data_IF_916963105367
#
_entry.id   IF_916963105367
#
_cell.length_a   1.000
_cell.length_b   1.000
_cell.length_c   1.000
_cell.angle_alpha   90.00
_cell.angle_beta   90.00
_cell.angle_gamma   90.00
#
_symmetry.space_group_name_H-M   'P 1'
#
loop_
_entity.id
_entity.type
_entity.pdbx_description
1 polymer ?
#
# COMPACT_ATOMS: atom_id res chain seq x y z
N UNK A 1 3.86 4.90 4.96
CA UNK A 1 2.97 5.59 3.81
C UNK A 1 3.15 4.99 2.53
N UNK A 2 4.14 4.33 1.81
CA UNK A 2 4.83 3.44 0.94
C UNK A 2 3.96 2.00 1.05
N UNK A 3 4.24 1.87 1.59
CA UNK A 3 3.21 0.33 2.54
C UNK A 3 1.50 0.72 1.77
N UNK A 4 1.01 1.42 1.34
CA UNK A 4 -0.27 1.87 1.44
C UNK A 4 -0.46 1.69 -0.31
N UNK A 5 0.91 2.44 -0.76
CA UNK A 5 0.66 2.32 -2.08
C UNK A 5 0.91 1.06 -2.31
N UNK A 6 1.83 0.05 -2.25
CA UNK A 6 2.22 -1.16 -2.46
C UNK A 6 1.06 -1.84 -2.45
N UNK A 7 0.37 -1.90 -1.28
CA UNK A 7 -1.01 -2.53 -1.02
C UNK A 7 -1.74 -1.98 -2.00
N UNK A 8 -1.86 -1.12 -2.69
CA UNK A 8 -2.39 -1.34 -3.77
C UNK A 8 -2.22 -1.75 -5.32
N UNK A 9 -1.28 -1.58 -5.20
CA UNK A 9 -0.54 -2.36 -6.47
C UNK A 9 -0.82 -4.07 -6.41
N UNK A 10 -0.37 -4.50 -5.27
CA UNK A 10 -0.17 -5.83 -4.96
C UNK A 10 -1.31 -6.82 -5.13
N UNK A 11 -2.37 -5.48 -4.61
CA UNK A 11 -4.16 -6.13 -4.45
C UNK A 11 -4.70 -6.13 -5.73
N UNK A 12 -4.37 -5.27 -7.18
CA UNK A 12 -4.70 -5.30 -8.08
C UNK A 12 -4.12 -6.65 -8.71
N UNK A 13 -3.02 -7.47 -8.92
CA UNK A 13 -1.89 -8.25 -8.90
C UNK A 13 -2.83 -9.66 -8.44
N UNK A 14 -3.14 -9.45 -6.66
CA UNK A 14 -3.66 -10.71 -6.62
C UNK A 14 -5.07 -10.77 -6.70
N UNK A 15 -5.74 -9.75 -7.11
CA UNK A 15 -7.40 -9.82 -7.77
C UNK A 15 -7.30 -10.06 -9.18
N UNK A 16 -6.59 -9.80 -9.60
CA UNK A 16 -6.53 -10.69 -11.23
C UNK A 16 -6.40 -12.37 -11.50
N UNK A 17 -5.41 -12.37 -10.38
CA UNK A 17 -4.19 -13.64 -10.09
C UNK A 17 -5.91 -14.53 -9.78
N UNK A 18 -6.66 -14.60 -8.69
CA UNK A 18 -8.20 -14.74 -8.17
C UNK A 18 -9.14 -14.47 -9.43
N UNK A 19 -9.55 -13.58 -10.29
CA UNK A 19 -10.40 -13.50 -11.41
C UNK A 19 -10.20 -14.76 -12.54
N UNK A 20 -8.53 -14.71 -12.95
CA UNK A 20 -8.27 -15.80 -13.94
C UNK A 20 -8.36 -16.90 -13.72
N UNK A 21 -8.87 -17.52 -12.23
CA UNK A 21 -9.18 -18.96 -11.14
C UNK A 21 -10.14 -18.71 -11.28
N UNK A 22 -11.80 -17.71 -11.58
CA UNK A 22 -12.93 -17.50 -11.82
C UNK A 22 -13.11 -17.43 -10.03
N UNK A 23 -12.17 -17.14 -9.04
CA UNK A 23 -12.62 -16.37 -7.77
C UNK A 23 -13.15 -15.28 -7.77
N UNK A 24 -13.43 -14.58 -6.44
CA UNK A 24 -13.83 -13.36 -6.24
C UNK A 24 -12.36 -12.66 -5.84
N UNK A 25 -12.22 -11.71 -6.61
CA UNK A 25 -11.40 -10.62 -6.67
C UNK A 25 -10.73 -9.72 -4.99
N UNK A 26 -12.35 -9.19 -4.60
CA UNK A 26 -12.45 -8.60 -3.72
C UNK A 26 -11.70 -9.29 -1.77
N UNK A 27 -12.29 -10.35 -2.26
CA UNK A 27 -11.90 -11.40 -0.89
C UNK A 27 -9.92 -11.86 -0.63
N UNK A 28 -9.57 -11.87 -2.34
CA UNK A 28 -8.13 -11.71 -2.06
C UNK A 28 -7.50 -10.60 -1.85
N UNK A 29 -8.05 -9.69 -2.42
CA UNK A 29 -7.61 -8.40 -1.83
C UNK A 29 -7.30 -8.43 -0.46
N UNK A 30 -8.61 -8.12 0.41
CA UNK A 30 -8.62 -8.54 1.82
C UNK A 30 -7.67 -9.74 2.50
N UNK A 31 -7.45 -10.83 2.22
CA UNK A 31 -6.65 -11.60 2.60
C UNK A 31 -5.31 -11.11 2.53
N UNK A 32 -4.60 -10.13 1.27
CA UNK A 32 -3.85 -10.05 1.41
C UNK A 32 -3.25 -8.70 2.54
N UNK A 33 -4.63 -7.99 2.43
CA UNK A 33 -4.16 -6.45 3.37
C UNK A 33 -4.25 -7.74 4.88
N UNK A 34 -5.20 -8.06 5.53
CA UNK A 34 -5.07 -8.80 6.58
C UNK A 34 -3.59 -9.85 7.25
N UNK A 35 -2.87 -10.55 5.74
CA UNK A 35 -2.08 -10.76 6.37
C UNK A 35 -0.92 -9.83 5.92
N UNK A 36 -0.91 -9.07 5.38
CA UNK A 36 -0.29 -7.99 5.65
C UNK A 36 0.24 -7.46 6.87
N UNK A 37 -1.30 -6.66 7.18
CA UNK A 37 -1.36 -6.15 8.84
C UNK A 37 -0.63 -7.24 9.70
N UNK A 38 -1.22 -8.21 10.06
CA UNK A 38 -1.07 -9.43 10.68
C UNK A 38 0.64 -9.70 10.57
N UNK A 39 1.27 -9.64 9.69
CA UNK A 39 2.50 -9.91 9.42
C UNK A 39 3.37 -8.91 9.97
N UNK A 40 2.88 -7.34 10.24
CA UNK A 40 3.56 -6.35 10.27
C UNK A 40 3.37 -6.63 12.01
N UNK A 41 2.26 -6.90 12.71
CA UNK A 41 1.86 -6.72 14.32
C UNK A 41 2.70 -7.78 14.41
N UNK A 42 2.61 -9.05 14.06
CA UNK A 42 3.37 -10.30 14.93
C UNK A 42 4.88 -9.53 14.60
N UNK A 43 5.13 -9.26 13.15
CA UNK A 43 7.17 -8.55 13.11
C UNK A 43 7.46 -7.64 14.56
N UNK A 44 6.73 -6.75 14.45
CA UNK A 44 6.67 -5.52 15.29
C UNK A 44 6.58 -6.18 17.04
N UNK A 45 5.68 -6.87 17.77
CA UNK A 45 5.78 -7.75 18.53
C UNK A 45 7.17 -8.18 18.83
N UNK A 46 7.43 -9.03 17.98
CA UNK A 46 8.81 -9.71 18.13
C UNK A 46 10.16 -9.27 18.23
N UNK A 47 10.09 -7.88 17.40
CA UNK A 47 11.52 -6.76 17.65
C UNK A 47 11.11 -6.37 18.71
N UNK A 48 9.87 -6.07 19.44
CA UNK A 48 9.62 -5.20 20.55
C UNK A 48 10.17 -6.22 21.50
N UNK A 49 10.14 -7.59 21.64
CA UNK A 49 10.47 -8.66 22.65
C UNK A 49 12.13 -8.68 22.57
N UNK A 50 12.09 -8.99 21.16
CA UNK A 50 13.57 -8.27 20.95
C UNK A 50 14.94 -7.90 21.24
N UNK A 51 14.24 -6.35 21.62
CA UNK A 51 14.74 -4.92 21.88
C UNK A 51 14.80 -4.83 23.14
N UNK A 52 13.74 -5.35 24.19
CA UNK A 52 13.89 -4.84 25.39
C UNK A 52 14.57 -5.17 26.30
N UNK A 53 16.00 -5.95 26.31
CA UNK A 53 16.71 -6.48 27.14
C UNK A 53 18.06 -5.45 27.17
N UNK A 54 17.85 -4.27 26.42
CA UNK A 54 18.90 -3.20 26.21
C UNK A 54 18.76 -1.99 26.80
N UNK A 55 17.94 -1.87 27.77
CA UNK A 55 16.96 -0.68 28.21
C UNK A 55 16.20 0.36 27.81
N UNK A 56 16.46 0.61 26.36
CA UNK A 56 16.09 1.31 25.29
C UNK A 56 15.23 0.66 24.49
N UNK A 57 13.95 0.46 23.97
CA UNK A 57 13.63 -0.32 22.36
C UNK A 57 15.00 0.15 21.56
N UNK A 58 15.39 -0.73 20.70
CA UNK A 58 15.53 -0.62 19.16
C UNK A 58 15.02 -0.19 18.35
N UNK A 59 14.38 0.79 17.85
CA UNK A 59 13.13 1.11 16.99
C UNK A 59 13.44 0.99 15.56
N UNK A 60 14.64 0.72 15.29
CA UNK A 60 15.32 0.16 13.97
C UNK A 60 14.98 -1.47 13.57
N UNK A 61 15.42 -2.13 15.19
CA UNK A 61 15.39 -3.63 14.94
C UNK A 61 13.46 -3.67 14.83
N UNK A 62 12.50 -2.80 15.47
CA UNK A 62 11.38 -3.04 15.67
C UNK A 62 10.40 -3.29 14.42
N UNK A 63 11.12 -1.97 13.62
CA UNK A 63 10.57 -1.64 12.33
C UNK A 63 11.11 -2.50 10.86
N UNK A 64 12.06 -2.59 11.47
CA UNK A 64 12.95 -3.93 10.35
C UNK A 64 12.37 -5.08 10.05
N UNK A 65 11.99 -5.82 11.65
CA UNK A 65 11.09 -7.00 11.93
C UNK A 65 9.79 -6.76 11.54
N UNK A 66 9.24 -5.12 11.48
CA UNK A 66 7.50 -5.88 11.29
C UNK A 66 7.58 -5.54 9.56
N UNK A 67 8.75 -4.55 9.26
CA UNK A 67 8.10 -4.40 7.18
C UNK A 67 8.49 -5.70 6.82
N UNK A 68 9.75 -7.29 7.27
CA UNK A 68 10.10 -8.28 7.46
C UNK A 68 8.43 -9.24 7.11
N UNK A 69 7.90 -8.69 8.51
CA UNK A 69 6.61 -10.08 8.99
C UNK A 69 5.95 -9.82 7.54
N UNK A 70 5.37 -7.92 7.08
CA UNK A 70 4.68 -7.60 6.36
C UNK A 70 4.45 -8.51 4.83
N UNK A 71 5.76 -8.25 4.52
CA UNK A 71 6.53 -8.85 3.05
C UNK A 71 6.48 -10.73 3.42
N UNK A 72 7.01 -11.30 4.30
CA UNK A 72 5.92 -12.42 4.82
C UNK A 72 4.87 -12.71 4.64
N UNK A 73 3.90 -11.99 5.11
CA UNK A 73 2.01 -11.81 5.23
C UNK A 73 1.76 -12.17 3.71
N UNK A 74 2.53 -11.04 3.01
CA UNK A 74 2.16 -10.85 1.79
C UNK A 74 2.47 -11.82 0.87
N UNK A 75 4.16 -12.52 0.81
CA UNK A 75 4.10 -13.58 0.50
C UNK A 75 3.32 -14.90 0.33
N UNK A 76 3.01 -14.72 1.35
CA UNK A 76 1.80 -15.93 1.98
C UNK A 76 0.67 -16.00 1.58
N UNK A 77 0.07 -15.09 1.43
CA UNK A 77 -1.67 -14.40 0.75
C UNK A 77 -0.96 -14.91 -0.85
N UNK A 78 -0.07 -13.92 -1.31
CA UNK A 78 0.56 -14.98 -3.10
C UNK A 78 0.40 -16.10 -3.10
N UNK A 79 0.97 -17.24 -2.32
CA UNK A 79 1.15 -18.20 -2.66
C UNK A 79 -0.58 -19.21 -2.20
N UNK A 80 -0.91 -18.99 -1.08
CA UNK A 80 -2.65 -19.42 -0.76
C UNK A 80 -3.29 -19.29 -2.16
N UNK A 81 -2.83 -17.74 -3.12
CA UNK A 81 -3.44 -17.13 -4.24
C UNK A 81 -3.08 -18.41 -5.36
N UNK A 82 -1.89 -18.84 -5.24
CA UNK A 82 -1.35 -19.40 -6.23
C UNK A 82 -1.80 -21.06 -6.58
N UNK A 83 -2.00 -21.51 -5.29
CA UNK A 83 -1.91 -22.92 -5.16
C UNK A 83 -3.67 -23.56 -4.95
N UNK A 84 -4.26 -22.16 -5.65
CA UNK A 84 -5.50 -22.80 -5.78
C UNK A 84 -5.73 -23.52 -7.34
N UNK A 85 -6.56 -24.08 -7.12
CA UNK A 85 -6.71 -24.77 -9.06
C UNK A 85 -7.76 -23.65 -8.99
N UNK A 86 -8.69 -23.54 -10.73
CA UNK A 86 -9.34 -22.50 -11.32
C UNK A 86 -10.84 -23.64 -10.29
N UNK A 87 -11.99 -22.75 -10.41
CA UNK A 87 -12.96 -23.26 -9.86
C UNK A 87 -13.82 -24.05 -10.95
N UNK A 88 -13.72 -23.54 -11.82
CA UNK A 88 -14.30 -24.68 -13.37
C UNK A 88 -13.30 -25.13 -13.91
N UNK A 89 -12.50 -25.69 -13.31
CA UNK A 89 -11.47 -26.30 -14.29
C UNK A 89 -10.69 -25.24 -14.95
N UNK A 90 -11.32 -24.64 -15.70
CA UNK A 90 -10.98 -23.27 -16.95
C UNK A 90 -10.01 -22.09 -16.51
N UNK A 91 -9.05 -22.06 -16.66
CA UNK A 91 -8.35 -20.88 -17.04
C UNK A 91 -8.82 -19.75 -17.72
N UNK A 92 -9.48 -18.52 -16.71
CA UNK A 92 -10.04 -17.65 -17.67
C UNK A 92 -9.07 -16.49 -18.19
N UNK A 93 -8.45 -16.47 -19.07
CA UNK A 93 -7.44 -15.36 -20.03
C UNK A 93 -8.21 -14.02 -19.85
N UNK A 94 -7.97 -13.26 -19.13
CA UNK A 94 -9.09 -11.94 -18.50
C UNK A 94 -7.81 -11.52 -20.04
N UNK A 95 -8.93 -10.80 -21.20
CA UNK A 95 -8.42 -10.04 -21.83
C UNK A 95 -7.81 -8.78 -21.67
N UNK A 96 -6.67 -8.22 -21.94
CA UNK A 96 -6.14 -7.12 -21.06
C UNK A 96 -7.18 -5.88 -21.41
N UNK A 97 -8.24 -5.92 -20.62
CA UNK A 97 -8.88 -4.55 -20.86
C UNK A 97 -8.08 -3.13 -20.09
N UNK A 98 -7.91 -2.31 -20.67
CA UNK A 98 -6.90 -1.09 -21.00
C UNK A 98 -7.23 -0.69 -19.64
N UNK A 99 -8.48 -0.96 -18.89
CA UNK A 99 -8.91 -0.08 -17.90
C UNK A 99 -7.88 -0.03 -16.53
N UNK A 100 -7.23 -1.37 -16.42
CA UNK A 100 -6.24 -0.87 -15.38
C UNK A 100 -4.96 -0.19 -15.57
N UNK A 101 -4.67 0.35 -16.43
CA UNK A 101 -3.67 1.42 -16.15
C UNK A 101 -3.60 2.48 -16.25
N UNK A 102 -5.40 2.98 -16.40
CA UNK A 102 -6.17 4.41 -16.60
C UNK A 102 -6.10 4.85 -14.89
N UNK A 103 -6.48 3.73 -14.15
CA UNK A 103 -6.59 3.42 -13.00
C UNK A 103 -5.67 4.13 -12.13
N UNK A 104 -3.91 3.14 -12.67
CA UNK A 104 -3.04 3.19 -12.01
C UNK A 104 -2.42 4.68 -12.26
N UNK A 105 -2.50 5.12 -13.58
CA UNK A 105 -2.27 6.50 -13.96
C UNK A 105 -2.74 7.28 -13.49
N UNK A 106 -4.08 7.09 -13.18
CA UNK A 106 -4.46 8.28 -12.50
C UNK A 106 -4.66 8.58 -11.00
N UNK A 107 -4.08 7.24 -10.25
CA UNK A 107 -3.57 7.09 -8.99
C UNK A 107 -1.99 8.02 -8.46
N UNK A 108 -0.84 7.66 -9.45
CA UNK A 108 0.33 8.15 -9.21
C UNK A 108 -0.06 9.56 -10.13
N UNK A 109 -0.78 10.33 -11.04
CA UNK A 109 -1.12 11.77 -11.58
C UNK A 109 -1.63 11.95 -10.26
N UNK A 110 -2.32 11.94 -10.09
CA UNK A 110 -3.54 12.51 -8.81
C UNK A 110 -2.37 12.42 -7.45
N UNK A 111 -1.19 11.51 -7.34
CA UNK A 111 -0.47 11.55 -6.24
C UNK A 111 0.80 12.08 -5.89
N UNK A 112 1.25 12.28 -7.70
CA UNK A 112 2.45 13.08 -7.27
C UNK A 112 1.79 14.58 -7.24
N UNK A 113 0.49 14.93 -8.10
CA UNK A 113 0.44 16.17 -8.17
C UNK A 113 -0.23 16.42 -6.89
N UNK A 114 -1.11 16.14 -5.80
CA UNK A 114 -1.39 16.28 -4.52
C UNK A 114 -0.34 16.68 -4.14
N UNK A 115 1.09 15.53 -4.33
CA UNK A 115 2.19 15.60 -3.25
C UNK A 115 2.74 17.50 -3.60
N UNK A 116 2.70 17.70 -4.80
CA UNK A 116 3.62 18.68 -5.11
C UNK A 116 2.77 20.48 -4.40
N UNK A 117 1.29 19.83 -4.96
CA UNK A 117 0.31 20.95 -4.13
C UNK A 117 0.64 20.91 -3.01
N UNK A 118 0.55 19.84 -2.03
CA UNK A 118 0.92 19.61 -0.58
C UNK A 118 2.27 20.32 0.56
N UNK A 119 3.58 20.21 -1.11
CA UNK A 119 4.61 21.11 -0.52
C UNK A 119 4.65 22.55 -0.65
N UNK A 120 3.80 22.89 -2.08
CA UNK A 120 3.97 24.54 -1.78
C UNK A 120 2.75 25.11 -0.95
N UNK A 121 1.75 24.91 -0.69
CA UNK A 121 1.03 24.59 0.59
C UNK A 121 1.56 24.56 1.76
N UNK A 122 2.75 23.84 2.47
CA UNK A 122 3.33 23.59 3.25
C UNK A 122 4.83 24.82 3.57
N UNK A 123 4.72 24.92 2.17
CA UNK A 123 6.75 25.77 1.68
C UNK A 123 5.58 27.13 1.76
N UNK A 124 4.38 27.66 1.18
CA UNK A 124 3.82 29.27 1.75
C UNK A 124 3.16 28.99 3.63
N UNK A 125 3.02 28.26 3.92
CA UNK A 125 2.74 28.01 5.78
C UNK A 125 4.19 28.43 6.36
N UNK A 126 4.99 27.79 5.83
CA UNK A 126 5.97 28.06 6.76
C UNK A 126 7.73 28.40 6.26
N UNK A 127 7.28 28.83 5.42
CA UNK A 127 8.89 29.83 4.54
C UNK A 127 9.45 30.52 5.43
N UNK A 128 9.21 31.08 6.28
CA UNK A 128 9.90 32.11 7.18
C UNK A 128 10.80 31.61 8.26
N UNK A 129 11.45 30.53 7.74
CA UNK A 129 12.95 29.58 8.64
C UNK A 129 12.38 28.68 9.73
N UNK A 130 10.90 28.43 9.85
CA UNK A 130 10.42 27.73 10.87
C UNK A 130 10.21 26.31 10.25
N UNK A 131 10.35 26.22 8.75
CA UNK A 131 11.06 24.33 8.09
C UNK A 131 11.42 23.96 8.55
N UNK A 132 12.72 23.94 9.31
CA UNK A 132 13.42 23.08 9.56
C UNK A 132 13.35 22.57 10.74
N UNK A 133 12.74 23.37 11.93
CA UNK A 133 12.09 22.75 13.16
C UNK A 133 10.69 21.74 13.41
N UNK A 134 9.79 21.63 11.61
CA UNK A 134 8.65 21.42 11.56
C UNK A 134 8.67 20.74 10.16
N UNK A 135 10.13 19.90 9.91
CA UNK A 135 9.90 18.86 9.16
C UNK A 135 9.45 17.54 9.12
N UNK A 136 9.03 17.10 10.59
CA UNK A 136 7.59 16.05 10.44
C UNK A 136 6.24 16.56 10.05
N UNK A 137 5.73 17.44 10.62
CA UNK A 137 5.03 17.69 10.10
C UNK A 137 4.72 18.42 8.43
N UNK A 138 5.51 18.96 7.95
CA UNK A 138 5.46 19.15 6.31
C UNK A 138 5.46 18.34 5.63
N UNK A 139 6.29 16.84 6.02
CA UNK A 139 6.56 15.64 5.25
C UNK A 139 5.38 14.89 5.80
N UNK A 140 4.25 14.96 7.02
CA UNK A 140 2.66 14.40 6.94
C UNK A 140 2.01 14.91 5.82
N UNK A 141 2.06 16.42 6.11
CA UNK A 141 1.04 17.59 5.21
C UNK A 141 1.57 17.10 3.49
N UNK A 142 2.53 16.92 3.34
CA UNK A 142 2.79 16.68 1.70
C UNK A 142 2.17 14.87 1.31
N UNK A 143 2.69 14.09 2.44
CA UNK A 143 1.96 12.80 2.34
C UNK A 143 0.42 12.84 2.68
N UNK A 144 -0.34 13.66 2.96
CA UNK A 144 -1.51 13.45 3.49
C UNK A 144 -2.37 14.08 2.38
N UNK A 145 -1.99 15.14 1.32
CA UNK A 145 -2.59 15.87 -0.11
C UNK A 145 -2.04 15.14 -0.86
N UNK A 146 -0.97 14.38 -1.29
CA UNK A 146 -0.57 13.22 -1.98
C UNK A 146 -1.19 12.18 -1.66
N UNK A 147 -1.70 11.37 -0.05
CA UNK A 147 -2.58 10.49 -0.48
C UNK A 147 -4.02 10.66 -0.99
N UNK A 148 -4.91 12.14 -0.82
CA UNK A 148 -6.21 12.39 -1.00
C UNK A 148 -5.94 12.81 -2.74
N UNK A 149 -5.19 13.02 -2.80
CA UNK A 149 -4.77 13.03 -5.33
C UNK A 149 -4.47 12.09 -5.01
N UNK A 150 -4.29 10.90 -4.58
CA UNK A 150 -4.23 9.69 -4.86
C UNK A 150 -5.75 8.77 -5.11
N UNK A 151 -5.90 9.03 -4.21
CA UNK A 151 -7.22 8.28 -3.94
C UNK A 151 -8.23 9.24 -4.87
N UNK A 152 -8.18 10.14 -5.47
CA UNK A 152 -9.00 11.43 -6.33
C UNK A 152 -8.58 10.39 -7.79
N UNK A 153 -7.56 10.75 -8.19
CA UNK A 153 -7.42 9.71 -9.13
C UNK A 153 -7.85 8.50 -9.41
N UNK A 154 -7.71 7.61 -8.28
CA UNK A 154 -8.49 6.03 -8.54
C UNK A 154 -9.99 6.08 -8.33
N UNK A 155 -10.66 7.21 -8.13
CA UNK A 155 -12.01 7.16 -8.25
C UNK A 155 -12.71 7.73 -9.34
N UNK A 156 -11.56 9.17 -9.79
CA UNK A 156 -12.14 9.73 -11.16
C UNK A 156 -12.27 8.62 -12.70
N UNK A 157 -11.16 7.39 -12.46
CA UNK A 157 -10.96 6.47 -12.95
C UNK A 157 -12.22 5.40 -13.56
N UNK A 158 -13.27 5.85 -12.19
CA UNK A 158 -13.98 4.93 -12.00
C UNK A 158 -16.07 5.59 -12.83
N UNK A 159 -15.58 6.35 -13.61
CA UNK A 159 -16.77 7.24 -14.09
C UNK A 159 -16.46 6.93 -15.57
N UNK A 160 -15.32 6.87 -16.17
CA UNK A 160 -14.82 6.59 -18.10
C UNK A 160 -15.27 5.00 -18.54
N UNK A 161 -16.21 4.17 -17.89
CA UNK A 161 -16.63 3.08 -18.46
C UNK A 161 -17.74 2.77 -18.15
#
# INVERSE_FOLDING_TARGET
MLEIILLIVLSGIISDMARRRGRNPTLFSLLLIAFWLGGEFAGAVLGYSLSSDAGKPNMLLIYGLALGGAILGAGLAFLIARSLSPVDGVWRDLTKEPVQNSRLLGAIVGGVGGGVIGAGVAFYMYGDGRAADNIPMMVQAILAVGFIGALLGLVSGLQKG
#
